data_IF_049076201541
#
_entry.id   IF_049076201541
#
_cell.length_a   1.000
_cell.length_b   1.000
_cell.length_c   1.000
_cell.angle_alpha   90.00
_cell.angle_beta   90.00
_cell.angle_gamma   90.00
#
_symmetry.space_group_name_H-M   'P 1'
#
loop_
_entity.id
_entity.type
_entity.pdbx_description
1 polymer ?
#
# COMPACT_ATOMS: atom_id res chain seq x y z
N UNK A 1 0.25 14.45 18.98
CA UNK A 1 -0.58 13.07 18.40
C UNK A 1 -0.73 12.71 17.02
N UNK A 2 0.40 11.95 16.93
CA UNK A 2 0.22 11.91 15.38
C UNK A 2 -1.03 11.11 14.54
N UNK A 3 -0.91 11.87 13.34
CA UNK A 3 -1.69 11.38 12.11
C UNK A 3 -1.03 11.06 11.23
N UNK A 4 -1.83 10.22 10.15
CA UNK A 4 -1.15 9.28 9.42
C UNK A 4 -1.51 9.67 8.18
N UNK A 5 -1.29 9.59 7.04
CA UNK A 5 -1.94 9.51 5.30
C UNK A 5 -0.89 8.59 4.67
N UNK A 6 -1.92 7.96 4.00
CA UNK A 6 -1.32 6.50 3.68
C UNK A 6 -1.44 6.71 2.18
N UNK A 7 -0.73 5.81 1.38
CA UNK A 7 -0.30 5.21 0.01
C UNK A 7 -0.15 3.89 0.01
N UNK A 8 -1.20 3.57 -1.01
CA UNK A 8 -2.33 3.64 -1.76
C UNK A 8 -3.51 4.03 -0.53
N UNK A 9 -3.72 5.38 -1.28
CA UNK A 9 -5.45 5.71 -0.46
C UNK A 9 -6.40 4.59 -0.70
N UNK A 10 -7.54 4.89 0.07
CA UNK A 10 -8.73 3.72 0.76
C UNK A 10 -9.13 3.54 -0.43
N UNK A 11 -9.06 2.43 -0.57
CA UNK A 11 -10.81 1.76 -1.97
C UNK A 11 -10.21 2.14 -3.64
N UNK A 12 -9.03 2.27 -3.45
CA UNK A 12 -8.14 2.84 -4.98
C UNK A 12 -7.32 1.48 -5.32
N UNK A 13 -7.38 1.36 -6.69
CA UNK A 13 -6.58 0.22 -7.55
C UNK A 13 -5.34 1.04 -8.31
N UNK A 14 -4.34 0.18 -7.68
CA UNK A 14 -2.91 0.47 -7.97
C UNK A 14 -1.95 -0.79 -8.53
N UNK A 15 -0.99 -0.70 -9.42
CA UNK A 15 -0.28 -1.80 -9.62
C UNK A 15 0.33 -3.02 -8.65
N UNK A 16 0.04 -4.13 -9.23
CA UNK A 16 0.43 -4.97 -8.21
C UNK A 16 1.99 -5.03 -7.64
N UNK A 17 2.75 -4.38 -8.51
CA UNK A 17 4.19 -3.80 -8.49
C UNK A 17 4.06 -2.40 -7.02
N UNK A 18 2.88 -2.11 -7.03
CA UNK A 18 3.30 -0.93 -5.83
C UNK A 18 3.69 -0.93 -4.43
N UNK A 19 3.78 -0.10 -3.81
CA UNK A 19 4.26 0.26 -2.29
C UNK A 19 3.30 0.42 -1.33
N UNK A 20 3.49 0.24 0.09
CA UNK A 20 2.89 0.83 0.53
C UNK A 20 3.85 2.00 1.40
N UNK A 21 2.98 3.41 1.83
CA UNK A 21 3.33 4.55 1.77
C UNK A 21 2.89 5.35 3.29
N UNK A 22 3.38 5.62 4.05
CA UNK A 22 3.16 6.10 5.77
C UNK A 22 3.90 7.09 5.80
N UNK A 23 2.79 8.73 5.94
CA UNK A 23 3.49 10.07 6.08
C UNK A 23 2.58 10.43 7.03
N UNK A 24 3.67 10.20 7.95
CA UNK A 24 3.34 10.70 9.39
C UNK A 24 3.34 12.55 9.40
N UNK A 25 2.22 13.09 10.43
CA UNK A 25 2.38 14.56 10.75
C UNK A 25 3.96 14.85 11.64
N UNK A 26 4.66 13.88 12.17
CA UNK A 26 5.77 13.85 12.95
C UNK A 26 6.23 12.88 12.58
N UNK A 27 8.42 12.88 13.64
CA UNK A 27 8.90 12.21 13.25
C UNK A 27 8.28 10.54 14.21
N UNK A 28 7.94 9.13 14.19
CA UNK A 28 7.99 8.06 14.30
C UNK A 28 8.80 7.27 14.97
N UNK A 29 8.74 6.24 16.14
CA UNK A 29 9.59 5.36 16.29
C UNK A 29 9.71 4.53 15.23
N UNK A 30 10.45 3.95 15.15
CA UNK A 30 10.76 3.07 13.91
C UNK A 30 10.22 1.47 14.30
N UNK A 31 10.72 1.07 15.39
CA UNK A 31 10.44 -0.44 16.09
C UNK A 31 8.90 -0.23 15.99
N UNK A 32 8.41 0.66 16.81
CA UNK A 32 6.97 0.78 17.12
C UNK A 32 6.40 1.02 15.83
N UNK A 33 7.12 1.22 15.00
CA UNK A 33 5.91 0.97 13.30
C UNK A 33 6.20 -0.20 12.62
N UNK A 34 6.88 -0.56 12.99
CA UNK A 34 7.55 -2.38 12.44
C UNK A 34 6.82 -3.39 13.59
N UNK A 35 6.80 -3.03 14.27
CA UNK A 35 5.46 -3.98 15.15
C UNK A 35 4.30 -3.40 15.13
N UNK A 36 3.76 -2.21 14.69
CA UNK A 36 2.14 -2.19 14.62
C UNK A 36 1.54 -1.89 13.40
N UNK A 37 2.52 -2.28 12.34
CA UNK A 37 2.31 -2.40 10.92
C UNK A 37 1.87 -3.37 10.18
N UNK A 38 0.46 -4.11 9.81
CA UNK A 38 0.52 -5.24 9.03
C UNK A 38 -0.39 -5.23 7.73
N UNK A 39 -0.13 -6.19 6.80
CA UNK A 39 -0.64 -5.63 5.27
C UNK A 39 -1.20 -7.09 5.16
N UNK A 40 -2.27 -8.00 4.86
CA UNK A 40 -2.88 -8.84 4.86
C UNK A 40 -3.61 -9.18 3.29
N UNK A 41 -3.72 -10.17 3.05
CA UNK A 41 -4.81 -10.55 1.82
C UNK A 41 -6.21 -10.58 2.11
N UNK A 42 -7.04 -10.72 1.31
CA UNK A 42 -8.40 -11.00 1.23
C UNK A 42 -8.89 -12.32 2.29
N UNK A 43 -7.64 -13.24 2.08
CA UNK A 43 -8.27 -14.60 2.82
C UNK A 43 -7.30 -14.43 4.54
N UNK A 44 -6.74 -13.04 4.57
CA UNK A 44 -6.06 -12.66 5.68
C UNK A 44 -4.90 -13.37 6.06
N UNK A 45 -4.25 -13.95 4.71
CA UNK A 45 -2.78 -14.16 4.53
C UNK A 45 -2.00 -13.15 5.03
N UNK A 46 -0.39 -12.94 5.91
CA UNK A 46 0.29 -11.90 6.05
C UNK A 46 1.09 -11.43 4.82
N UNK A 47 0.92 -10.98 4.47
CA UNK A 47 2.24 -10.06 2.97
C UNK A 47 3.40 -9.81 4.02
N UNK A 48 4.11 -10.40 3.84
CA UNK A 48 5.73 -10.19 3.92
C UNK A 48 6.57 -9.09 3.10
N UNK A 49 7.24 -8.38 3.71
CA UNK A 49 8.13 -8.00 3.23
C UNK A 49 9.16 -6.52 3.23
N UNK A 50 9.98 -5.64 2.89
CA UNK A 50 10.99 -4.80 3.78
C UNK A 50 10.07 -3.31 4.34
N UNK A 51 10.30 -2.78 5.29
CA UNK A 51 10.26 -1.51 5.44
C UNK A 51 11.05 -0.75 5.52
N UNK A 52 11.28 0.24 5.26
CA UNK A 52 12.28 1.54 5.10
C UNK A 52 11.57 2.67 5.24
N UNK A 53 12.58 3.51 5.91
CA UNK A 53 12.34 4.74 6.02
C UNK A 53 13.22 6.37 5.60
N UNK A 54 12.49 7.42 5.76
CA UNK A 54 13.50 7.94 5.46
C UNK A 54 14.28 8.82 6.86
N UNK A 55 15.56 9.89 6.38
CA UNK A 55 16.27 10.49 7.12
C UNK A 55 15.11 10.89 8.60
N UNK A 56 13.97 11.58 8.38
CA UNK A 56 13.44 12.57 9.18
C UNK A 56 12.33 11.32 10.32
N UNK A 57 12.21 10.37 9.75
CA UNK A 57 11.22 8.87 9.98
C UNK A 57 9.97 9.52 10.44
N UNK A 58 9.41 10.46 9.07
CA UNK A 58 8.38 10.78 8.86
C UNK A 58 7.60 9.89 7.81
N UNK A 59 8.27 9.88 7.14
CA UNK A 59 7.99 8.62 5.63
C UNK A 59 8.78 7.51 5.72
N UNK A 60 7.15 5.93 5.65
CA UNK A 60 7.66 4.76 5.84
C UNK A 60 7.60 3.90 4.56
N UNK A 61 8.40 3.37 4.12
CA UNK A 61 7.84 2.52 2.96
C UNK A 61 7.65 1.43 3.37
N UNK A 62 6.82 0.43 2.89
CA UNK A 62 6.73 -0.78 3.18
C UNK A 62 7.02 -1.51 1.45
N UNK A 63 7.69 -2.40 1.27
CA UNK A 63 7.93 -2.75 0.08
C UNK A 63 7.37 -4.67 0.09
N UNK A 64 6.33 -4.83 -0.07
CA UNK A 64 5.81 -6.22 -0.62
C UNK A 64 6.94 -7.38 -1.02
N UNK A 65 7.11 -8.37 -0.67
CA UNK A 65 7.78 -8.82 -1.20
C UNK A 65 6.90 -9.42 -2.80
N UNK A 66 5.31 -9.65 -2.71
CA UNK A 66 4.69 -9.58 -3.89
C UNK A 66 3.42 -9.75 -3.46
N UNK A 67 2.68 -8.69 -4.13
CA UNK A 67 1.44 -8.73 -4.42
C UNK A 67 1.11 -9.56 -5.73
N UNK A 68 -0.71 -10.27 -5.16
CA UNK A 68 -1.21 -10.85 -6.48
C UNK A 68 -2.18 -9.82 -7.48
N UNK A 69 -1.70 -9.86 -8.54
CA UNK A 69 -2.81 -8.78 -9.59
C UNK A 69 -4.34 -9.25 -8.88
N UNK A 70 -5.21 -8.49 -8.92
CA UNK A 70 -6.68 -8.63 -9.10
C UNK A 70 -7.22 -9.15 -7.81
N UNK A 71 -5.91 -9.03 -6.81
CA UNK A 71 -6.19 -9.00 -5.44
C UNK A 71 -6.25 -7.64 -4.25
N UNK A 72 -7.66 -8.00 -3.34
CA UNK A 72 -7.62 -6.92 -2.43
C UNK A 72 -7.08 -6.65 -1.11
N UNK A 73 -5.64 -6.21 -0.95
CA UNK A 73 -5.24 -6.17 0.51
C UNK A 73 -5.71 -5.14 1.78
N UNK A 74 -5.62 -5.89 2.60
CA UNK A 74 -6.03 -4.76 3.80
C UNK A 74 -4.71 -4.20 4.93
N UNK A 75 -4.30 -3.04 5.02
CA UNK A 75 -3.40 -2.69 5.56
C UNK A 75 -3.70 -1.93 6.73
N UNK A 76 -3.01 -2.41 8.27
CA UNK A 76 -3.40 -1.93 9.62
C UNK A 76 -2.29 -0.99 10.22
N UNK A 77 -2.31 -0.25 10.67
CA UNK A 77 -1.43 0.11 11.79
C UNK A 77 -2.31 0.21 13.15
N UNK A 78 -1.69 -0.46 14.12
CA UNK A 78 -2.24 -0.12 15.60
C UNK A 78 -2.24 0.69 16.13
N UNK A 79 -3.07 0.88 17.11
CA UNK A 79 -2.78 2.44 17.86
C UNK A 79 -1.65 3.00 18.94
N UNK A 80 -1.14 1.97 18.85
CA UNK A 80 0.44 1.32 19.85
C UNK A 80 1.28 2.04 19.21
N UNK A 81 1.26 2.01 17.97
CA UNK A 81 1.87 2.89 17.23
C UNK A 81 2.15 4.55 17.93
N UNK A 82 3.71 4.55 18.36
CA UNK A 82 4.04 5.87 19.05
C UNK A 82 5.43 6.75 18.64
N UNK A 83 5.33 7.97 18.43
CA UNK A 83 6.14 8.98 18.45
C UNK A 83 7.34 8.80 18.77
N UNK A 84 8.15 9.35 18.69
CA UNK A 84 9.35 9.50 19.46
C UNK A 84 9.71 10.19 21.11
N UNK A 85 8.32 11.08 21.30
CA UNK A 85 8.31 11.23 22.84
C UNK A 85 7.45 10.27 23.60
N UNK A 86 6.57 9.05 22.91
CA UNK A 86 5.70 8.32 23.15
C UNK A 86 4.22 8.26 22.93
N UNK A 87 3.94 9.42 22.10
CA UNK A 87 2.27 9.65 21.90
C UNK A 87 1.98 8.92 20.89
N UNK A 88 0.54 8.08 21.33
CA UNK A 88 0.37 6.85 20.44
C UNK A 88 -0.56 7.86 19.45
N UNK A 89 -0.89 6.89 18.04
CA UNK A 89 -2.30 7.30 17.23
C UNK A 89 -3.44 7.24 18.08
N UNK A 90 -4.37 8.06 17.42
CA UNK A 90 -5.94 8.31 17.88
C UNK A 90 -6.24 7.25 18.23
N UNK A 91 -6.10 6.31 17.02
CA UNK A 91 -7.08 5.16 16.75
C UNK A 91 -6.04 4.41 16.07
N UNK A 92 -6.46 2.72 15.76
CA UNK A 92 -6.51 1.79 14.36
C UNK A 92 -6.14 2.92 13.27
N UNK A 93 -5.36 2.78 12.55
CA UNK A 93 -5.79 3.29 10.87
C UNK A 93 -5.95 1.85 9.99
N UNK A 94 -6.77 1.24 9.56
CA UNK A 94 -7.09 0.47 8.82
C UNK A 94 -7.63 1.12 7.84
N UNK A 95 -7.18 0.38 6.51
CA UNK A 95 -7.49 0.79 4.63
C UNK A 95 -7.57 -0.32 4.05
N UNK A 96 -8.26 -0.06 2.97
CA UNK A 96 -8.17 -1.09 1.59
C UNK A 96 -7.75 -1.21 0.22
N UNK A 97 -7.28 -1.09 -0.08
CA UNK A 97 -6.62 -1.30 -1.99
C UNK A 97 -6.68 -2.39 -2.50
N UNK A 98 -6.99 -2.26 -3.77
CA UNK A 98 -7.28 -3.53 -4.59
C UNK A 98 -5.90 -3.34 -5.91
N UNK A 99 -5.06 -4.39 -6.54
CA UNK A 99 -4.59 -4.25 -7.38
C UNK A 99 -4.99 -4.32 -8.50
N UNK A 100 -4.71 -4.10 -9.72
CA UNK A 100 -4.93 -3.73 -11.00
C UNK A 100 -4.84 -5.76 -11.63
N UNK A 101 -5.61 -5.61 -12.89
CA UNK A 101 -4.63 -6.60 -13.61
C UNK A 101 -3.28 -6.63 -14.06
N UNK A 102 -2.67 -7.85 -14.49
CA UNK A 102 -1.79 -8.29 -15.32
C UNK A 102 -1.84 -7.82 -16.61
N UNK A 103 -2.66 -7.41 -17.16
CA UNK A 103 -3.13 -6.68 -18.70
C UNK A 103 -3.59 -5.51 -18.74
N UNK A 104 -2.67 -4.56 -17.83
CA UNK A 104 -2.64 -3.36 -18.12
C UNK A 104 -1.95 -3.22 -19.71
N UNK A 105 -2.49 -2.99 -20.70
CA UNK A 105 -1.75 -2.98 -21.77
C UNK A 105 -1.89 -1.33 -21.89
N UNK A 106 -2.18 -0.62 -21.26
CA UNK A 106 -1.64 1.09 -21.52
C UNK A 106 -0.47 1.01 -21.74
N UNK A 107 -0.16 0.96 -23.07
CA UNK A 107 1.72 1.34 -23.32
C UNK A 107 1.23 1.07 -24.91
N UNK A 108 0.42 0.17 -25.91
CA UNK A 108 0.51 0.72 -27.24
C UNK A 108 -0.90 1.32 -27.45
N UNK A 109 -0.78 2.48 -28.46
CA UNK A 109 -1.72 3.06 -29.30
C UNK A 109 -2.26 2.47 -30.18
N UNK A 110 -1.76 1.44 -30.31
CA UNK A 110 -2.21 0.27 -31.62
C UNK A 110 -2.90 -0.91 -31.33
N UNK A 111 -3.96 -0.82 -30.17
CA UNK A 111 -4.75 -1.75 -30.15
C UNK A 111 -6.40 -1.35 -30.42
N UNK A 112 -6.60 -0.34 -31.52
CA UNK A 112 -7.47 0.03 -32.42
C UNK A 112 -6.82 -0.63 -33.89
N UNK A 113 -6.79 -1.56 -34.34
CA UNK A 113 -7.44 -1.99 -35.89
C UNK A 113 -7.29 -3.32 -36.35
N UNK A 114 -8.31 -4.68 -36.03
CA UNK A 114 -7.93 -5.58 -36.82
C UNK A 114 -8.98 -6.47 -36.65
N UNK A 115 -10.20 -5.94 -36.80
CA UNK A 115 -11.53 -6.65 -37.26
C UNK A 115 -11.78 -6.68 -38.67
N UNK A 116 -10.82 -7.56 -39.46
CA UNK A 116 -11.03 -7.64 -40.56
C UNK A 116 -12.35 -8.58 -40.70
N UNK A 117 -13.41 -8.00 -40.97
CA UNK A 117 -14.96 -8.30 -41.54
C UNK A 117 -13.85 -7.91 -43.77
N UNK A 118 -13.82 -9.54 -43.94
CA UNK A 118 -13.46 -9.52 -45.28
C UNK A 118 -15.16 -9.98 -45.78
N UNK A 119 -15.98 -9.55 -46.23
CA UNK A 119 -17.41 -10.02 -47.13
C UNK A 119 -17.13 -9.28 -48.41
N UNK A 120 -17.31 -10.26 -49.52
CA UNK A 120 -17.54 -10.11 -50.86
C UNK A 120 -16.89 -11.36 -51.32
#
# INVERSE_FOLDING_TARGET
MPAVAVSPAENTTVSYKSKVILTFTEPMNSGSIESSFSLKDNLGNLITGVLSFDSEKKIFTFTPSSLTAEKTYTAKIVKEAKDLNGNMLASDKTWTFTTDSTSNIYGDPEAVFGITRYGN
#
